data_IF_976738097372
#
_entry.id   IF_976738097372
#
_cell.length_a   1.000
_cell.length_b   1.000
_cell.length_c   1.000
_cell.angle_alpha   90.00
_cell.angle_beta   90.00
_cell.angle_gamma   90.00
#
_symmetry.space_group_name_H-M   'P 1'
#
loop_
_entity.id
_entity.type
_entity.pdbx_description
1 polymer ?
#
# COMPACT_ATOMS: atom_id res chain seq x y z
N UNK A 1 5.12 -4.40 22.02
CA UNK A 1 5.58 -4.49 20.72
C UNK A 1 4.82 -3.59 20.01
N UNK A 2 5.37 -3.00 18.76
CA UNK A 2 4.76 -1.91 17.78
C UNK A 2 4.36 -2.74 16.78
N UNK A 3 3.04 -2.76 16.42
CA UNK A 3 2.00 -3.11 15.52
C UNK A 3 2.32 -2.30 14.36
N UNK A 4 2.48 -2.54 13.27
CA UNK A 4 2.33 -2.10 11.35
C UNK A 4 1.14 -1.59 11.39
N UNK A 5 0.86 -0.36 10.52
CA UNK A 5 -0.12 -0.25 9.97
C UNK A 5 -0.50 -0.06 8.95
N UNK A 6 -2.10 -0.67 8.33
CA UNK A 6 -1.96 -0.98 6.69
C UNK A 6 -3.32 -0.08 6.37
N UNK A 7 -2.95 0.74 5.72
CA UNK A 7 -4.23 1.65 4.96
C UNK A 7 -4.95 0.91 3.68
N UNK A 8 -6.25 1.49 4.22
CA UNK A 8 -6.94 0.33 2.73
C UNK A 8 -7.61 1.55 2.23
N UNK A 9 -7.43 1.55 0.85
CA UNK A 9 -8.19 2.85 0.19
C UNK A 9 -8.85 1.85 -1.38
N UNK A 10 -10.37 2.03 -1.24
CA UNK A 10 -11.24 0.98 -2.03
C UNK A 10 -12.84 1.74 -1.61
N UNK A 11 -13.46 2.19 -3.07
CA UNK A 11 -14.61 2.84 -2.64
C UNK A 11 -15.95 2.20 -2.12
N UNK A 12 -15.46 0.47 -2.39
CA UNK A 12 -16.60 -0.41 -1.55
C UNK A 12 -16.22 -0.97 -0.41
N UNK A 13 -17.25 -0.72 0.37
CA UNK A 13 -17.29 -0.85 1.69
C UNK A 13 -17.25 -2.42 2.34
N UNK A 14 -17.55 -3.13 1.54
CA UNK A 14 -17.58 -4.53 2.15
C UNK A 14 -16.03 -4.87 1.53
N UNK A 15 -15.54 -4.60 0.27
CA UNK A 15 -13.94 -4.67 0.82
C UNK A 15 -13.11 -4.28 1.71
N UNK A 16 -13.46 -3.46 2.38
CA UNK A 16 -12.68 -2.72 3.04
C UNK A 16 -12.80 -3.73 4.44
N UNK A 17 -14.25 -3.70 4.74
CA UNK A 17 -15.01 -4.78 6.03
C UNK A 17 -13.89 -5.77 5.56
N UNK A 18 -14.00 -7.00 5.30
CA UNK A 18 -13.17 -7.84 5.11
C UNK A 18 -12.09 -8.11 5.24
N UNK A 19 -11.42 -7.10 4.70
CA UNK A 19 -9.52 -7.09 4.37
C UNK A 19 -9.21 -6.56 5.77
N UNK A 20 -10.09 -5.20 6.22
CA UNK A 20 -9.68 -5.15 7.78
C UNK A 20 -9.73 -6.16 8.80
N UNK A 21 -10.98 -6.77 8.80
CA UNK A 21 -10.73 -8.01 9.54
C UNK A 21 -9.30 -8.81 9.37
N UNK A 22 -9.81 -9.13 7.97
CA UNK A 22 -8.49 -10.31 8.01
C UNK A 22 -6.90 -9.71 8.21
N UNK A 23 -7.16 -8.63 7.89
CA UNK A 23 -5.32 -8.12 8.62
C UNK A 23 -5.39 -7.80 9.94
N UNK A 24 -6.35 -7.03 10.52
CA UNK A 24 -6.59 -7.39 12.04
C UNK A 24 -6.41 -8.81 12.93
N UNK A 25 -6.71 -9.52 12.39
CA UNK A 25 -6.56 -11.16 12.97
C UNK A 25 -4.94 -11.30 12.85
N UNK A 26 -4.50 -10.78 12.10
CA UNK A 26 -3.05 -10.94 11.23
C UNK A 26 -1.89 -9.88 12.87
N UNK A 27 -2.42 -9.28 13.20
CA UNK A 27 -1.56 -8.57 14.22
C UNK A 27 -1.62 -6.93 13.80
N UNK A 28 -2.32 -6.51 12.73
CA UNK A 28 -1.83 -5.30 12.10
C UNK A 28 -2.80 -4.50 12.48
N UNK A 29 -2.41 -3.20 12.40
CA UNK A 29 -3.55 -1.92 12.59
C UNK A 29 -4.30 -1.35 11.10
N UNK A 30 -5.46 -1.29 11.39
CA UNK A 30 -5.85 -0.98 9.81
C UNK A 30 -6.55 1.03 9.95
N UNK A 31 -6.23 1.52 8.89
CA UNK A 31 -7.03 2.66 8.60
C UNK A 31 -7.83 2.31 7.16
N UNK A 32 -8.76 2.97 7.05
CA UNK A 32 -9.58 3.22 5.63
C UNK A 32 -10.33 4.12 5.40
N UNK A 33 -10.02 4.55 4.05
CA UNK A 33 -10.34 5.39 3.10
C UNK A 33 -11.67 5.05 2.16
N UNK A 34 -12.85 5.71 1.69
CA UNK A 34 -13.45 5.24 0.49
C UNK A 34 -12.78 6.47 -0.66
N UNK A 35 -12.35 7.29 -0.52
CA UNK A 35 -11.94 8.17 -1.85
C UNK A 35 -9.99 8.19 -2.19
N UNK A 36 -9.99 8.71 -3.11
CA UNK A 36 -9.01 9.38 -3.33
C UNK A 36 -8.64 10.63 -2.48
N UNK A 37 -9.47 11.58 -2.21
CA UNK A 37 -9.52 12.89 -1.69
C UNK A 37 -8.87 12.93 -0.36
N UNK A 38 -9.63 11.69 0.51
CA UNK A 38 -9.58 11.57 1.58
C UNK A 38 -8.09 10.99 2.38
N UNK A 39 -8.16 9.65 1.53
CA UNK A 39 -7.13 8.99 1.41
C UNK A 39 -5.34 9.92 1.67
N UNK A 40 -5.54 10.85 0.72
CA UNK A 40 -4.37 11.64 0.29
C UNK A 40 -4.38 12.63 1.80
N UNK A 41 -5.53 13.05 1.74
CA UNK A 41 -5.08 14.06 3.33
C UNK A 41 -4.67 12.89 4.49
N UNK A 42 -5.89 11.87 4.85
CA UNK A 42 -5.28 10.85 6.17
C UNK A 42 -3.68 10.48 6.06
N UNK A 43 -3.06 10.04 4.28
CA UNK A 43 -1.83 9.11 4.38
C UNK A 43 -0.81 10.40 4.48
N UNK A 44 -1.28 11.42 4.29
CA UNK A 44 -0.25 12.48 4.36
C UNK A 44 0.12 13.26 5.81
N UNK A 45 -0.99 12.91 6.98
CA UNK A 45 -1.00 13.57 8.18
C UNK A 45 -0.73 12.06 9.02
N UNK A 46 -1.46 10.98 9.00
CA UNK A 46 -1.35 9.93 9.76
C UNK A 46 -0.25 8.90 8.91
N UNK A 47 0.83 9.11 8.38
CA UNK A 47 1.14 7.76 7.28
C UNK A 47 1.01 6.25 7.98
N UNK A 48 0.58 5.54 6.82
CA UNK A 48 1.03 4.07 7.51
C UNK A 48 2.13 3.91 7.11
N UNK A 49 3.08 2.67 7.60
CA UNK A 49 3.60 1.48 6.99
C UNK A 49 3.27 0.98 5.70
N UNK A 50 2.17 0.92 5.04
CA UNK A 50 1.84 0.27 3.56
C UNK A 50 0.67 0.70 3.32
N UNK A 51 0.36 1.05 2.37
CA UNK A 51 -1.16 1.57 1.90
C UNK A 51 -1.25 0.28 0.62
N UNK A 52 -2.56 -0.30 0.79
CA UNK A 52 -3.27 -0.88 -0.34
C UNK A 52 -4.44 -0.36 -1.37
N UNK A 53 -4.54 0.09 -2.58
CA UNK A 53 -5.23 1.07 -3.03
C UNK A 53 -5.53 0.42 -4.37
N UNK A 54 -7.12 0.80 -4.16
CA UNK A 54 -7.86 0.27 -5.49
C UNK A 54 -7.60 1.24 -6.71
N UNK A 55 -7.34 0.70 -7.79
CA UNK A 55 -6.74 1.36 -9.33
C UNK A 55 -8.46 2.68 -9.74
N UNK A 56 -9.79 1.28 -9.17
CA UNK A 56 -10.99 2.32 -10.43
C UNK A 56 -11.31 2.43 -9.34
N UNK A 57 -11.88 4.09 -8.75
CA UNK A 57 -12.40 4.67 -7.90
C UNK A 57 -12.71 6.07 -8.80
N UNK A 58 -14.03 6.09 -7.95
CA UNK A 58 -14.54 7.87 -9.16
C UNK A 58 -13.83 8.66 -8.59
N UNK A 59 -13.91 9.99 -9.72
CA UNK A 59 -12.83 11.05 -8.99
C UNK A 59 -11.74 10.95 -9.12
N UNK A 60 -11.01 10.56 -8.10
CA UNK A 60 -9.69 10.27 -8.18
C UNK A 60 -9.40 9.08 -8.12
N UNK A 61 -8.71 8.08 -8.99
CA UNK A 61 -8.63 7.02 -9.06
C UNK A 61 -7.25 6.92 -8.09
N UNK A 62 -6.55 5.49 -8.62
CA UNK A 62 -5.67 4.88 -7.48
C UNK A 62 -4.06 5.52 -8.23
N UNK A 63 -3.96 6.00 -9.42
CA UNK A 63 -3.16 5.78 -10.20
C UNK A 63 -2.93 7.26 -9.63
N UNK A 64 -3.79 8.48 -9.87
CA UNK A 64 -3.79 9.80 -9.90
C UNK A 64 -3.07 9.69 -8.15
N UNK A 65 -4.09 9.33 -7.31
CA UNK A 65 -3.64 9.10 -5.93
C UNK A 65 -2.24 8.80 -6.05
N UNK A 66 -1.66 7.87 -6.54
CA UNK A 66 -0.11 7.56 -6.59
C UNK A 66 0.23 8.85 -6.71
N UNK A 67 0.48 9.35 -7.94
CA UNK A 67 0.81 10.44 -8.60
C UNK A 67 1.59 11.48 -7.21
N UNK A 68 0.04 11.67 -6.60
CA UNK A 68 0.02 13.05 -6.09
C UNK A 68 1.48 12.16 -4.78
N UNK A 69 0.62 11.21 -4.30
CA UNK A 69 1.45 10.73 -2.72
C UNK A 69 2.75 10.29 -2.81
N UNK A 70 3.21 10.33 -4.23
CA UNK A 70 5.17 9.97 -4.61
C UNK A 70 5.60 11.59 -4.00
N UNK A 71 5.21 12.67 -4.70
CA UNK A 71 5.62 13.77 -4.59
C UNK A 71 5.84 14.00 -2.97
N UNK A 72 5.00 13.33 -2.10
CA UNK A 72 5.24 13.87 -0.50
C UNK A 72 5.71 12.58 0.11
N UNK A 73 6.11 11.53 -0.35
CA UNK A 73 6.33 10.06 0.59
C UNK A 73 6.90 8.72 -0.60
N UNK A 74 7.51 7.99 0.13
CA UNK A 74 8.11 7.10 -0.78
C UNK A 74 7.46 5.61 -0.27
N UNK A 75 6.06 5.88 0.86
CA UNK A 75 5.31 4.95 1.30
C UNK A 75 4.98 3.67 0.49
N UNK A 76 5.34 2.21 0.63
CA UNK A 76 5.09 1.69 -0.10
C UNK A 76 3.61 1.31 -0.57
N UNK A 77 3.48 0.69 -1.90
CA UNK A 77 1.86 1.01 -2.07
C UNK A 77 2.03 -0.28 -2.99
N UNK A 78 0.58 -0.87 -2.68
CA UNK A 78 0.21 -2.08 -3.22
C UNK A 78 -1.29 -1.82 -4.19
N UNK A 79 -1.23 -2.13 -5.23
CA UNK A 79 -2.47 -1.56 -6.50
C UNK A 79 -3.32 -2.93 -6.18
N UNK A 80 -4.69 -2.99 -6.18
CA UNK A 80 -5.70 -3.89 -6.28
C UNK A 80 -6.27 -3.49 -7.71
N UNK A 81 -6.15 -4.62 -8.62
CA UNK A 81 -6.52 -4.79 -9.90
C UNK A 81 -7.87 -5.64 -10.13
N UNK A 82 -8.70 -5.14 -10.99
CA UNK A 82 -9.49 -5.83 -11.47
C UNK A 82 -8.85 -6.48 -12.92
N UNK A 83 -9.24 -7.47 -13.36
CA UNK A 83 -8.81 -8.48 -14.14
C UNK A 83 -8.83 -7.84 -15.65
N UNK A 84 -9.21 -6.65 -16.20
CA UNK A 84 -8.81 -5.81 -17.58
C UNK A 84 -7.96 -4.82 -17.23
N UNK A 85 -7.41 -4.54 -16.37
CA UNK A 85 -6.39 -3.52 -16.12
C UNK A 85 -4.80 -3.88 -16.25
N UNK A 86 -5.02 -4.64 -17.32
CA UNK A 86 -3.18 -4.88 -17.36
C UNK A 86 -2.35 -3.68 -17.82
N UNK A 87 -3.12 -3.18 -18.80
CA UNK A 87 -2.56 -1.53 -18.93
C UNK A 87 -2.21 -0.36 -17.73
N UNK A 88 -3.19 -0.57 -17.12
CA UNK A 88 -2.67 0.30 -15.53
C UNK A 88 -2.12 -0.44 -14.84
N UNK A 89 -1.78 -1.55 -14.68
CA UNK A 89 -0.38 -2.26 -13.86
C UNK A 89 1.03 -1.79 -14.48
N UNK A 90 1.14 -1.87 -15.74
CA UNK A 90 2.52 -1.45 -16.39
C UNK A 90 2.40 0.49 -15.83
N UNK A 91 1.47 1.02 -16.45
CA UNK A 91 1.49 2.38 -15.66
C UNK A 91 2.21 2.69 -14.16
N UNK A 92 1.14 2.07 -13.48
CA UNK A 92 1.08 1.76 -12.25
C UNK A 92 2.65 1.58 -11.99
N UNK A 93 3.27 0.58 -12.29
CA UNK A 93 4.74 0.39 -11.93
C UNK A 93 5.93 1.58 -12.52
N UNK A 94 5.31 2.14 -13.07
CA UNK A 94 6.31 3.69 -14.24
C UNK A 94 5.70 4.74 -13.14
N UNK A 95 4.31 5.27 -12.16
CA UNK A 95 4.33 5.63 -11.36
C UNK A 95 4.74 5.28 -10.08
N UNK A 96 5.18 4.02 -9.71
CA UNK A 96 6.34 3.59 -8.59
C UNK A 96 5.48 2.72 -7.74
N UNK A 97 4.57 2.15 -8.63
CA UNK A 97 3.58 1.21 -7.15
C UNK A 97 5.04 0.16 -6.83
N UNK A 98 5.00 -0.86 -6.17
CA UNK A 98 5.38 -1.50 -5.60
C UNK A 98 5.09 -2.91 -5.72
N UNK A 99 3.56 -3.02 -5.65
CA UNK A 99 3.40 -4.54 -6.16
C UNK A 99 2.08 -4.21 -6.53
N UNK A 100 1.49 -5.19 -7.20
CA UNK A 100 0.26 -5.49 -7.92
C UNK A 100 -0.61 -7.00 -7.14
N UNK A 101 -1.66 -6.90 -6.84
CA UNK A 101 -2.75 -7.98 -6.81
C UNK A 101 -4.07 -8.22 -7.22
N UNK A 102 -4.32 -8.48 -8.02
CA UNK A 102 -5.71 -9.08 -9.03
C UNK A 102 -6.75 -9.12 -7.81
N UNK A 103 -7.56 -8.75 -8.43
CA UNK A 103 -9.02 -9.08 -7.18
C UNK A 103 -9.70 -10.34 -7.58
N UNK A 104 -9.25 -10.77 -9.27
CA UNK A 104 -10.36 -11.34 -9.71
C UNK A 104 -9.87 -12.93 -9.60
N UNK A 105 -10.57 -13.50 -10.26
CA UNK A 105 -9.98 -15.11 -10.52
C UNK A 105 -9.44 -15.40 -9.55
N UNK A 106 -10.05 -15.55 -8.11
CA UNK A 106 -10.24 -16.23 -6.89
C UNK A 106 -9.17 -15.41 -5.95
N UNK A 107 -9.20 -14.37 -6.06
CA UNK A 107 -8.85 -13.00 -5.37
C UNK A 107 -8.89 -14.11 -4.14
N UNK A 108 -7.38 -13.78 -3.54
CA UNK A 108 -6.89 -14.68 -2.22
C UNK A 108 -6.60 -13.70 -1.25
N UNK A 109 -7.11 -13.70 -0.13
CA UNK A 109 -7.00 -12.67 1.12
C UNK A 109 -5.15 -13.31 1.92
N UNK A 110 -5.01 -14.26 1.59
CA UNK A 110 -4.24 -14.87 1.95
C UNK A 110 -2.41 -14.13 1.33
N UNK A 111 -2.95 -14.15 0.03
CA UNK A 111 -2.03 -13.62 -1.35
C UNK A 111 -1.57 -12.65 -1.02
N UNK A 112 -2.90 -11.30 -0.59
CA UNK A 112 -2.59 -10.25 -0.24
C UNK A 112 -1.67 -9.95 1.14
N UNK A 113 -1.86 -10.69 2.10
CA UNK A 113 -1.48 -10.46 3.47
C UNK A 113 0.48 -11.01 3.17
N UNK A 114 0.92 -11.95 2.60
CA UNK A 114 1.44 -11.98 2.20
C UNK A 114 2.96 -11.23 1.22
N UNK A 115 1.96 -10.69 0.14
CA UNK A 115 2.57 -9.87 -0.26
C UNK A 115 3.17 -8.06 0.33
N UNK A 116 2.09 -7.95 1.50
CA UNK A 116 2.04 -7.10 1.84
C UNK A 116 2.99 -7.29 3.11
N UNK A 117 3.63 -8.04 3.66
CA UNK A 117 4.71 -9.29 4.50
C UNK A 117 6.28 -8.67 3.65
N UNK A 118 6.21 -8.70 2.29
CA UNK A 118 7.13 -8.61 1.72
C UNK A 118 8.07 -7.32 1.22
N UNK A 119 6.37 -6.84 0.83
CA UNK A 119 6.90 -5.63 0.78
C UNK A 119 7.69 -4.41 2.65
N UNK A 120 6.46 -4.73 3.06
CA UNK A 120 7.18 -4.49 4.96
C UNK A 120 8.64 -4.91 5.49
N UNK A 121 8.77 -6.22 4.84
CA UNK A 121 10.75 -6.73 5.23
C UNK A 121 11.18 -5.67 4.20
N UNK A 122 10.75 -5.63 2.94
CA UNK A 122 11.99 -4.96 1.95
C UNK A 122 12.10 -3.51 2.76
N UNK A 123 11.24 -2.56 3.06
CA UNK A 123 11.13 -1.81 3.37
C UNK A 123 11.92 -1.60 4.94
N UNK A 124 11.83 -2.28 5.89
CA UNK A 124 13.03 -3.16 6.95
C UNK A 124 13.85 -2.87 6.41
N UNK A 125 14.70 -3.62 5.63
CA UNK A 125 15.50 -3.97 5.06
C UNK A 125 16.69 -2.91 4.64
N UNK A 126 16.07 -2.37 3.86
CA UNK A 126 16.53 -0.91 2.99
C UNK A 126 16.75 0.51 4.26
N UNK A 127 15.81 0.10 5.12
CA UNK A 127 15.75 1.10 6.60
C UNK A 127 17.30 0.37 7.16
N UNK A 128 17.82 -0.28 7.28
CA UNK A 128 18.82 -1.20 8.12
C UNK A 128 19.97 -0.92 7.38
N UNK A 129 20.23 -1.09 5.97
CA UNK A 129 21.37 -0.94 5.12
C UNK A 129 21.53 0.60 5.07
N UNK A 130 20.58 1.67 5.03
CA UNK A 130 20.86 3.01 5.12
C UNK A 130 21.74 3.48 6.96
N UNK A 131 20.81 2.65 8.00
CA UNK A 131 21.55 2.90 9.07
C UNK A 131 23.27 2.07 9.05
N UNK A 132 23.22 1.15 8.35
CA UNK A 132 24.93 0.68 8.58
C UNK A 132 25.73 1.00 7.40
N UNK A 133 25.43 1.99 6.45
CA UNK A 133 26.01 2.84 5.54
C UNK A 133 26.50 4.33 6.16
N UNK A 134 25.62 4.62 7.09
CA UNK A 134 25.70 5.68 8.36
C UNK A 134 26.56 5.59 9.43
N UNK A 135 26.58 4.38 9.42
CA UNK A 135 27.68 4.33 10.93
C UNK A 135 29.13 3.90 10.25
N UNK A 136 28.96 3.53 8.84
CA UNK A 136 30.18 3.29 8.53
C UNK A 136 30.98 4.65 7.72
N UNK A 137 30.18 5.55 7.63
CA UNK A 137 30.80 6.56 7.62
C UNK A 137 31.59 7.57 8.17
N UNK A 138 30.66 6.85 9.22
CA UNK A 138 31.24 8.06 10.55
C UNK A 138 31.89 6.92 11.84
N UNK A 139 32.54 5.78 11.18
CA UNK A 139 33.62 5.25 12.32
C UNK A 139 34.10 4.67 11.64
N UNK A 140 34.13 4.81 10.24
CA UNK A 140 35.43 4.22 8.90
C UNK A 140 36.63 4.64 9.52
#
# INVERSE_FOLDING_TARGET
>A
MHKQTIALIDDDRNILTSLSIALEKEGFKVQTYIDGESALIGLTRTPPDLAVIDIKMPKMDGEELLKKLRKKTSLPVIFLTSKDDEIDELLGLKLGADDFVKKSGGFSIKVLIERIRVQLRKKDSNNIFTILNIIDIFFS
#
